data_IF_728571402953
#
_entry.id   IF_728571402953
#
_cell.length_a   1.000
_cell.length_b   1.000
_cell.length_c   1.000
_cell.angle_alpha   90.00
_cell.angle_beta   90.00
_cell.angle_gamma   90.00
#
_symmetry.space_group_name_H-M   'P 1'
#
loop_
_entity.id
_entity.type
_entity.pdbx_description
1 polymer ?
#
# COMPACT_ATOMS: atom_id res chain seq x y z
N UNK A 1 -8.98 22.59 12.25
CA UNK A 1 -7.65 22.67 11.33
C UNK A 1 -7.61 21.29 11.50
N UNK A 2 -7.87 20.40 10.44
CA UNK A 2 -7.54 18.76 10.09
C UNK A 2 -6.47 18.89 9.11
N UNK A 3 -5.34 18.58 9.45
CA UNK A 3 -4.26 18.39 8.66
C UNK A 3 -4.44 17.35 7.64
N UNK A 4 -4.33 17.37 6.17
CA UNK A 4 -4.83 16.52 5.44
C UNK A 4 -3.82 15.30 5.74
N UNK A 5 -2.91 15.09 6.54
CA UNK A 5 -2.15 13.57 7.33
C UNK A 5 -2.63 12.52 7.64
N UNK A 6 -3.89 13.22 8.88
CA UNK A 6 -4.50 12.47 9.80
C UNK A 6 -5.96 11.97 8.61
N UNK A 7 -6.02 12.31 7.63
CA UNK A 7 -7.18 11.11 7.11
C UNK A 7 -6.66 10.09 6.70
N UNK A 8 -5.23 10.16 5.52
CA UNK A 8 -4.49 9.46 5.32
C UNK A 8 -4.21 8.11 6.22
N UNK A 9 -3.97 8.60 7.77
CA UNK A 9 -3.56 7.75 8.74
C UNK A 9 -4.74 6.77 8.60
N UNK A 10 -5.71 7.50 9.17
CA UNK A 10 -6.60 6.34 9.65
C UNK A 10 -7.40 5.18 8.62
N UNK A 11 -7.22 6.01 7.30
CA UNK A 11 -7.27 4.65 6.28
C UNK A 11 -6.64 3.66 5.96
N UNK A 12 -5.16 3.92 6.25
CA UNK A 12 -3.91 2.87 6.36
C UNK A 12 -4.22 2.01 7.28
N UNK A 13 -4.17 2.94 8.67
CA UNK A 13 -4.32 1.63 9.84
C UNK A 13 -5.67 1.05 9.75
N UNK A 14 -6.93 1.25 9.13
CA UNK A 14 -8.24 0.82 8.99
C UNK A 14 -7.82 -0.97 7.93
N UNK A 15 -7.18 -0.53 7.10
CA UNK A 15 -6.85 -1.65 6.29
C UNK A 15 -5.88 -2.72 6.82
N UNK A 16 -5.10 -2.04 7.73
CA UNK A 16 -3.82 -3.06 8.56
C UNK A 16 -4.76 -3.94 9.35
N UNK A 17 -5.33 -3.41 10.16
CA UNK A 17 -6.74 -3.80 10.81
C UNK A 17 -7.21 -5.05 10.55
N UNK A 18 -8.35 -4.52 9.32
CA UNK A 18 -8.65 -5.65 8.62
C UNK A 18 -7.91 -6.81 7.88
N UNK A 19 -6.89 -6.26 7.42
CA UNK A 19 -6.01 -7.64 6.97
C UNK A 19 -5.36 -8.34 8.08
N UNK A 20 -4.99 -8.16 9.14
CA UNK A 20 -4.66 -8.47 10.39
C UNK A 20 -5.78 -9.39 10.86
N UNK A 21 -6.61 -8.88 11.14
CA UNK A 21 -8.39 -9.64 11.21
C UNK A 21 -8.26 -10.70 10.55
N UNK A 22 -7.85 -11.00 9.41
CA UNK A 22 -8.45 -11.74 7.78
C UNK A 22 -7.24 -13.04 8.19
N UNK A 23 -5.95 -11.93 8.14
CA UNK A 23 -4.51 -13.19 8.57
C UNK A 23 -4.60 -13.62 9.89
N UNK A 24 -5.10 -13.25 10.85
CA UNK A 24 -5.02 -13.44 12.29
C UNK A 24 -3.79 -13.29 12.84
N UNK A 25 -3.12 -12.68 11.96
CA UNK A 25 -1.24 -12.13 12.38
C UNK A 25 -1.34 -10.70 12.16
N UNK A 26 0.07 -10.49 12.94
CA UNK A 26 0.17 -9.07 13.05
C UNK A 26 1.01 -8.29 11.49
N UNK A 27 0.33 -7.65 10.91
CA UNK A 27 0.76 -6.84 9.68
C UNK A 27 1.55 -5.62 9.82
N UNK A 28 2.76 -6.09 9.90
CA UNK A 28 3.90 -4.64 9.78
C UNK A 28 4.49 -4.53 9.14
N UNK A 29 4.48 -4.99 7.64
CA UNK A 29 5.06 -4.90 6.30
C UNK A 29 4.29 -4.71 5.07
N UNK A 30 4.28 -3.38 4.65
CA UNK A 30 3.43 -3.26 3.20
C UNK A 30 4.44 -2.92 2.20
N UNK A 31 3.29 -3.12 0.72
CA UNK A 31 3.95 -2.95 -0.20
C UNK A 31 3.04 -1.86 -0.75
N UNK A 32 3.62 -0.44 -1.39
CA UNK A 32 2.51 0.54 -1.68
C UNK A 32 2.41 0.91 -2.93
N UNK A 33 1.38 1.07 -3.69
CA UNK A 33 1.41 1.53 -4.91
C UNK A 33 1.14 3.15 -5.16
N UNK A 34 1.91 3.70 -5.79
CA UNK A 34 1.88 4.88 -6.46
C UNK A 34 1.76 5.37 -8.22
N UNK A 35 1.15 6.67 -8.09
CA UNK A 35 0.59 6.71 -10.26
C UNK A 35 1.96 6.91 -10.45
N UNK A 36 2.13 6.95 -12.07
CA UNK A 36 3.18 6.42 -12.61
C UNK A 36 3.81 8.07 -12.47
N UNK A 37 2.87 9.33 -12.22
CA UNK A 37 3.30 10.65 -12.00
C UNK A 37 4.09 11.18 -10.97
N UNK A 38 4.50 10.37 -10.26
CA UNK A 38 4.13 10.55 -8.88
C UNK A 38 6.03 10.90 -8.67
N UNK A 39 6.39 12.11 -8.55
CA UNK A 39 8.12 12.39 -8.31
C UNK A 39 8.45 11.73 -6.97
N UNK A 40 9.80 11.70 -7.06
CA UNK A 40 10.49 11.17 -5.92
C UNK A 40 10.24 11.85 -4.59
N UNK A 41 9.57 13.03 -4.37
CA UNK A 41 9.37 13.69 -3.20
C UNK A 41 8.10 13.18 -2.16
N UNK A 42 7.27 12.99 -3.42
CA UNK A 42 5.86 12.33 -2.88
C UNK A 42 6.15 10.56 -2.77
N UNK A 43 6.98 10.30 -2.94
CA UNK A 43 7.18 8.82 -2.69
C UNK A 43 7.99 8.61 -1.21
N UNK A 44 8.95 9.74 -1.18
CA UNK A 44 9.10 9.79 0.45
C UNK A 44 8.03 10.21 1.40
N UNK A 45 7.57 11.25 0.77
CA UNK A 45 5.87 11.22 1.85
C UNK A 45 5.12 10.36 2.03
N UNK A 46 5.54 9.86 1.34
CA UNK A 46 4.18 8.15 1.32
C UNK A 46 5.40 7.27 2.34
N UNK A 47 6.43 7.08 1.93
CA UNK A 47 7.31 6.11 2.91
C UNK A 47 7.48 6.48 4.30
N UNK A 48 7.12 7.85 4.27
CA UNK A 48 6.91 8.10 5.75
C UNK A 48 6.00 8.40 6.45
N UNK A 49 4.30 8.48 5.32
CA UNK A 49 3.33 8.28 5.75
C UNK A 49 2.96 6.71 6.64
N UNK A 50 3.80 5.82 5.55
CA UNK A 50 3.58 4.63 6.44
C UNK A 50 4.56 4.56 7.49
N UNK A 51 5.82 4.79 7.57
CA UNK A 51 6.45 5.09 9.02
C UNK A 51 5.82 5.47 9.89
N UNK A 52 5.32 6.40 9.92
CA UNK A 52 4.38 7.01 10.90
C UNK A 52 3.04 6.08 11.39
N UNK A 53 2.62 5.63 10.72
CA UNK A 53 1.41 4.59 10.65
C UNK A 53 2.34 3.16 10.89
N UNK A 54 3.56 3.22 11.86
CA UNK A 54 3.81 1.82 12.32
C UNK A 54 4.33 0.94 11.33
N UNK A 55 4.12 1.31 10.08
CA UNK A 55 4.23 -0.02 8.98
C UNK A 55 5.53 0.33 8.35
N UNK A 56 6.40 -0.65 8.39
CA UNK A 56 7.53 -0.95 6.99
C UNK A 56 6.89 -1.25 6.03
N UNK A 57 7.29 -0.38 5.31
CA UNK A 57 7.06 0.42 3.31
C UNK A 57 8.17 -0.53 2.92
N UNK A 58 8.17 -1.70 2.47
CA UNK A 58 9.40 -2.31 1.88
C UNK A 58 9.36 -2.08 0.42
N UNK A 59 8.51 -1.81 -0.51
CA UNK A 59 8.33 -1.35 -1.74
C UNK A 59 7.02 -0.40 -2.40
N UNK A 60 7.88 0.31 -2.97
CA UNK A 60 6.45 1.46 -3.90
C UNK A 60 7.02 1.14 -5.21
N UNK A 61 5.84 0.51 -5.45
CA UNK A 61 5.30 -0.06 -6.73
C UNK A 61 4.49 0.90 -7.68
N UNK A 62 4.91 1.29 -9.05
CA UNK A 62 3.74 1.78 -9.87
C UNK A 62 2.90 0.87 -9.89
N UNK A 63 1.57 2.19 -10.19
CA UNK A 63 0.17 1.36 -10.10
C UNK A 63 -0.31 0.90 -11.51
N UNK A 64 0.58 1.52 -12.80
CA UNK A 64 0.19 0.69 -14.15
C UNK A 64 0.75 -0.67 -14.09
N UNK A 65 1.90 -0.99 -13.64
CA UNK A 65 3.14 -2.06 -13.78
C UNK A 65 2.04 -2.95 -12.94
N UNK A 66 1.38 -2.61 -11.97
CA UNK A 66 0.75 -3.65 -10.75
C UNK A 66 -0.56 -3.79 -11.45
N UNK A 67 -1.40 -3.30 -11.99
CA UNK A 67 -2.79 -3.57 -12.35
C UNK A 67 -1.97 -4.33 -13.76
N UNK A 68 -0.74 -4.36 -14.53
CA UNK A 68 -0.65 -5.36 -15.90
C UNK A 68 -0.14 -6.68 -14.86
N UNK A 69 0.07 -6.84 -14.15
CA UNK A 69 0.81 -7.70 -13.41
C UNK A 69 0.00 -8.52 -12.86
N UNK A 70 -1.13 -7.69 -12.41
CA UNK A 70 -2.58 -8.32 -11.66
C UNK A 70 -3.68 -9.04 -12.50
N UNK A 71 -3.12 -8.61 -13.69
CA UNK A 71 -4.19 -9.27 -15.11
C UNK A 71 -3.80 -10.21 -15.79
N UNK A 72 -2.53 -10.62 -15.71
CA UNK A 72 -1.74 -11.68 -15.83
C UNK A 72 -1.93 -12.98 -14.86
N UNK A 73 -2.13 -12.57 -13.32
CA UNK A 73 -1.95 -13.51 -13.00
C UNK A 73 -3.38 -14.13 -12.54
N UNK A 74 -4.66 -12.76 -12.61
CA UNK A 74 -5.93 -13.05 -12.85
C UNK A 74 -6.06 -14.66 -14.31
N UNK A 75 -5.66 -13.64 -15.43
CA UNK A 75 -5.70 -14.79 -16.31
C UNK A 75 -4.81 -15.48 -16.58
N UNK A 76 -3.91 -15.94 -15.47
CA UNK A 76 -2.99 -17.11 -15.76
C UNK A 76 -3.88 -18.34 -14.56
N UNK A 77 -4.69 -18.47 -14.15
CA UNK A 77 -5.59 -19.13 -12.96
C UNK A 77 -6.44 -20.24 -13.99
N UNK A 78 -5.59 -20.27 -15.69
CA UNK A 78 -6.22 -21.25 -16.21
C UNK A 78 -5.13 -22.50 -16.07
N UNK A 79 -5.23 -23.60 -15.34
CA UNK A 79 -4.65 -25.13 -15.76
C UNK A 79 -3.52 -25.20 -13.86
N UNK A 80 -4.60 -25.63 -13.39
CA UNK A 80 -4.15 -26.53 -12.31
C UNK A 80 -5.16 -27.49 -11.52
#
# INVERSE_FOLDING_TARGET
MVEADDESKQVLRKLVDDASNFLNDKVTKVAVTVPAYFNDSHRIGTKDAGRIADLEVLHIINEPSVASWAYEFENSKFDV
#
